data_IF_899418817564
#
_entry.id   IF_899418817564
#
_cell.length_a   1.000
_cell.length_b   1.000
_cell.length_c   1.000
_cell.angle_alpha   90.00
_cell.angle_beta   90.00
_cell.angle_gamma   90.00
#
_symmetry.space_group_name_H-M   'P 1'
#
loop_
_entity.id
_entity.type
_entity.pdbx_description
1 polymer ?
#
# COMPACT_ATOMS: atom_id res chain seq x y z
N UNK A 1 14.14 16.38 7.85
CA UNK A 1 13.86 15.07 7.70
C UNK A 1 14.82 14.26 6.59
N UNK A 2 14.93 13.30 7.99
CA UNK A 2 16.22 11.71 7.20
C UNK A 2 15.55 11.52 6.00
N UNK A 3 16.69 11.76 4.96
CA UNK A 3 16.48 11.60 3.09
C UNK A 3 17.34 9.94 3.08
N UNK A 4 16.42 9.06 3.11
CA UNK A 4 17.17 7.61 2.64
C UNK A 4 17.08 7.61 1.25
N UNK A 5 16.64 8.64 0.42
CA UNK A 5 17.40 8.43 -1.35
C UNK A 5 18.22 8.13 -1.87
N UNK A 6 19.36 8.84 -1.58
CA UNK A 6 20.60 8.66 -1.89
C UNK A 6 21.56 7.39 -0.56
N UNK A 7 20.72 6.62 -0.01
CA UNK A 7 21.04 5.03 0.35
C UNK A 7 21.54 4.04 -0.34
N UNK A 8 22.44 3.58 -0.05
CA UNK A 8 23.44 2.35 -1.38
C UNK A 8 21.79 1.47 -1.47
N UNK A 9 20.97 1.52 -0.83
CA UNK A 9 19.62 0.46 -0.85
C UNK A 9 18.94 1.27 -2.34
N UNK A 10 18.95 2.58 -2.34
CA UNK A 10 18.45 3.12 -3.29
C UNK A 10 19.13 2.84 -4.61
N UNK A 11 20.36 2.88 -4.26
CA UNK A 11 21.27 2.66 -5.53
C UNK A 11 21.44 1.42 -6.04
N UNK A 12 21.81 0.62 -5.44
CA UNK A 12 21.20 -0.85 -5.74
C UNK A 12 20.45 -1.45 -6.72
N UNK A 13 19.03 -0.52 -6.46
CA UNK A 13 17.56 -0.77 -7.22
C UNK A 13 18.21 0.03 -8.86
N UNK A 14 18.42 1.19 -8.79
CA UNK A 14 18.16 2.49 -9.30
C UNK A 14 19.27 1.84 -10.94
N UNK A 15 20.62 0.96 -10.31
CA UNK A 15 21.87 0.71 -11.36
C UNK A 15 20.95 -0.56 -11.77
N UNK A 16 19.86 -1.07 -11.58
CA UNK A 16 19.15 -2.40 -11.70
C UNK A 16 18.00 -1.73 -12.82
N UNK A 17 17.60 -0.68 -13.24
CA UNK A 17 16.55 -0.30 -14.11
C UNK A 17 16.55 -0.01 -15.41
N UNK A 18 16.05 -1.08 -16.38
CA UNK A 18 16.34 -0.84 -17.61
C UNK A 18 15.69 0.50 -18.33
N UNK A 19 16.30 0.01 -19.38
CA UNK A 19 16.04 1.61 -20.45
C UNK A 19 14.50 1.72 -20.86
N UNK A 20 13.65 0.75 -20.82
CA UNK A 20 12.02 0.78 -20.66
C UNK A 20 11.31 1.16 -19.71
N UNK A 21 12.30 1.42 -18.83
CA UNK A 21 11.59 1.49 -17.06
C UNK A 21 11.92 0.97 -16.11
N UNK A 22 10.84 0.04 -16.75
CA UNK A 22 10.76 -1.22 -15.67
C UNK A 22 11.97 -2.20 -14.88
N UNK A 23 11.84 -3.49 -13.78
CA UNK A 23 12.82 -3.98 -13.96
C UNK A 23 12.59 -5.17 -14.15
N UNK A 24 12.33 -5.48 -15.14
CA UNK A 24 11.87 -6.40 -15.32
C UNK A 24 10.55 -6.97 -15.33
N UNK A 25 9.74 -8.41 -14.52
CA UNK A 25 9.09 -8.64 -14.50
C UNK A 25 8.51 -7.93 -13.20
N UNK A 26 6.80 -7.79 -13.56
CA UNK A 26 6.18 -6.96 -13.12
C UNK A 26 6.32 -7.61 -11.44
N UNK A 27 5.34 -8.43 -11.25
CA UNK A 27 4.93 -9.38 -9.93
C UNK A 27 5.26 -10.06 -8.60
N UNK A 28 5.47 -9.39 -7.72
CA UNK A 28 6.14 -10.38 -6.36
C UNK A 28 5.97 -11.73 -6.39
N UNK A 29 5.35 -12.57 -7.74
CA UNK A 29 5.51 -14.08 -8.32
C UNK A 29 5.99 -14.50 -9.00
N UNK A 30 6.59 -13.63 -9.46
CA UNK A 30 7.92 -14.26 -10.77
C UNK A 30 9.35 -14.32 -9.54
N UNK A 31 9.58 -15.49 -9.54
CA UNK A 31 10.65 -16.02 -8.37
C UNK A 31 12.27 -15.17 -9.48
N UNK A 32 12.49 -14.10 -8.49
CA UNK A 32 13.61 -13.34 -8.73
C UNK A 32 14.91 -14.64 -9.49
N UNK A 33 15.40 -14.33 -10.17
CA UNK A 33 16.60 -15.00 -10.36
C UNK A 33 18.05 -14.07 -10.19
N UNK A 34 18.93 -15.41 -10.99
CA UNK A 34 20.12 -14.32 -11.32
C UNK A 34 19.85 -13.24 -12.26
N UNK A 35 19.23 -13.65 -13.18
CA UNK A 35 19.18 -12.66 -14.38
C UNK A 35 18.00 -11.60 -14.17
N UNK A 36 17.52 -12.11 -13.00
CA UNK A 36 16.13 -10.87 -12.60
C UNK A 36 16.32 -11.10 -10.65
N UNK A 37 16.91 -9.75 -10.54
CA UNK A 37 17.36 -10.12 -9.45
C UNK A 37 16.49 -9.17 -8.54
N UNK A 38 15.18 -8.36 -9.08
CA UNK A 38 14.32 -7.98 -8.27
C UNK A 38 12.67 -7.39 -9.29
N UNK A 39 11.63 -7.70 -9.14
CA UNK A 39 10.67 -7.05 -9.57
C UNK A 39 10.35 -5.91 -10.01
N UNK A 40 9.60 -4.98 -10.82
CA UNK A 40 9.30 -3.87 -10.87
C UNK A 40 8.26 -3.73 -9.44
N UNK A 41 7.41 -4.24 -9.54
CA UNK A 41 6.84 -4.13 -8.05
C UNK A 41 8.10 -4.10 -6.86
N UNK A 42 8.22 -5.19 -6.59
CA UNK A 42 9.70 -4.87 -5.55
C UNK A 42 10.08 -3.49 -5.43
N UNK A 43 10.71 -3.49 -6.60
CA UNK A 43 11.76 -2.35 -6.57
C UNK A 43 10.94 -0.59 -6.24
N UNK A 44 9.85 -0.64 -7.22
CA UNK A 44 8.83 0.76 -6.51
C UNK A 44 7.97 0.47 -5.55
N UNK A 45 7.69 -0.63 -4.51
CA UNK A 45 7.49 -0.43 -2.93
C UNK A 45 8.41 -0.04 -2.74
N UNK A 46 10.37 -0.39 -2.64
CA UNK A 46 11.51 -0.03 -2.16
C UNK A 46 11.83 0.78 -1.79
N UNK A 47 11.79 1.80 -3.74
CA UNK A 47 11.77 3.10 -3.49
C UNK A 47 11.11 3.93 -3.42
N UNK A 48 9.88 3.70 -2.81
CA UNK A 48 8.68 4.44 -2.28
C UNK A 48 8.77 4.48 -0.77
N UNK A 49 9.07 3.79 -0.33
CA UNK A 49 9.73 3.75 1.29
C UNK A 49 10.99 4.25 1.69
N UNK A 50 11.24 4.18 0.74
CA UNK A 50 12.90 4.86 0.75
C UNK A 50 12.54 6.51 0.20
N UNK A 51 11.62 7.14 0.13
CA UNK A 51 10.89 8.67 -0.16
C UNK A 51 11.26 8.85 -1.63
N UNK A 52 11.05 7.80 -2.63
CA UNK A 52 11.27 8.65 -3.88
C UNK A 52 9.89 8.80 -4.52
N UNK A 53 9.69 9.24 -4.88
CA UNK A 53 8.49 10.42 -5.64
C UNK A 53 8.11 10.62 -7.12
N UNK A 54 7.32 10.91 -7.81
CA UNK A 54 6.84 10.99 -9.53
C UNK A 54 7.87 12.18 -9.95
N UNK A 55 8.86 12.52 -8.89
CA UNK A 55 9.42 14.00 -9.42
C UNK A 55 11.09 13.43 -9.48
N UNK A 56 11.04 12.27 -9.08
CA UNK A 56 12.42 11.54 -9.30
C UNK A 56 12.38 10.56 -10.80
N UNK A 57 13.19 10.65 -11.65
CA UNK A 57 13.94 10.39 -13.01
C UNK A 57 13.30 8.48 -12.98
N UNK A 58 14.04 8.00 -11.46
CA UNK A 58 13.60 6.83 -11.94
C UNK A 58 11.86 6.48 -11.50
N UNK A 59 11.61 6.86 -10.76
CA UNK A 59 10.09 6.85 -10.61
C UNK A 59 8.82 7.35 -11.49
N UNK A 60 9.26 8.68 -12.11
CA UNK A 60 8.93 9.02 -13.33
C UNK A 60 8.88 8.26 -14.98
N UNK A 61 9.79 7.45 -15.03
CA UNK A 61 10.57 6.23 -16.10
C UNK A 61 9.72 5.19 -16.34
N UNK A 62 8.98 4.41 -14.73
CA UNK A 62 8.35 3.23 -14.18
C UNK A 62 6.92 3.62 -14.59
N UNK A 63 6.56 5.05 -14.25
CA UNK A 63 5.25 5.24 -14.22
C UNK A 63 4.71 5.17 -15.48
N UNK A 64 5.73 5.98 -16.41
CA UNK A 64 5.32 6.35 -17.86
C UNK A 64 5.37 4.65 -18.57
N UNK A 65 6.28 3.88 -18.31
CA UNK A 65 5.67 2.32 -18.87
C UNK A 65 4.60 1.60 -18.11
N UNK A 66 4.79 1.73 -17.10
CA UNK A 66 3.19 1.10 -16.40
C UNK A 66 1.90 2.01 -17.56
N UNK A 67 1.85 2.97 -17.68
CA UNK A 67 1.28 3.90 -18.54
C UNK A 67 0.65 3.41 -20.15
N UNK A 68 1.94 3.07 -20.18
CA UNK A 68 1.76 2.63 -21.91
C UNK A 68 1.56 0.56 -21.69
N UNK A 69 1.39 0.29 -20.64
CA UNK A 69 1.16 -0.91 -20.59
C UNK A 69 -0.22 -1.23 -20.00
N UNK A 70 -0.75 -0.43 -19.13
CA UNK A 70 -2.02 -0.24 -18.78
C UNK A 70 -2.98 0.10 -20.42
N UNK A 71 -2.36 0.89 -20.99
CA UNK A 71 -3.30 1.34 -22.39
C UNK A 71 -3.19 0.56 -23.29
N UNK A 72 -2.10 -0.59 -23.54
CA UNK A 72 -1.75 -1.82 -24.18
C UNK A 72 -0.85 -1.40 -25.35
N UNK A 73 -0.02 -0.31 -25.15
CA UNK A 73 1.22 0.47 -26.03
C UNK A 73 2.10 -0.70 -25.28
N UNK A 74 2.41 -1.31 -24.53
CA UNK A 74 3.42 -2.40 -24.05
C UNK A 74 3.20 -3.52 -23.67
N UNK A 75 3.37 -4.90 -23.66
CA UNK A 75 3.18 -6.26 -22.79
C UNK A 75 4.24 -5.85 -21.33
N UNK A 76 3.40 -6.62 -20.28
CA UNK A 76 3.92 -7.14 -19.47
C UNK A 76 4.95 -8.13 -19.74
N UNK A 77 6.20 -8.60 -19.20
CA UNK A 77 6.41 -9.86 -19.34
C UNK A 77 6.31 -11.02 -18.70
N UNK A 78 5.37 -10.62 -17.83
CA UNK A 78 4.88 -11.66 -16.89
C UNK A 78 4.45 -12.72 -17.92
N UNK A 79 4.32 -14.14 -17.21
CA UNK A 79 3.58 -14.86 -18.11
C UNK A 79 1.86 -14.65 -17.03
N UNK A 80 0.63 -14.59 -18.31
CA UNK A 80 -0.76 -14.82 -18.19
C UNK A 80 -1.42 -16.17 -17.59
N UNK A 81 -1.62 -15.83 -15.99
CA UNK A 81 -2.33 -16.28 -15.14
C UNK A 81 -3.72 -17.07 -15.99
N UNK A 82 -4.14 -18.17 -15.73
CA UNK A 82 -5.62 -18.72 -16.13
C UNK A 82 -6.20 -18.71 -14.95
N UNK A 83 -6.07 -18.57 -13.88
CA UNK A 83 -7.13 -18.65 -12.58
C UNK A 83 -7.67 -17.51 -12.06
N UNK A 84 -7.25 -16.14 -12.74
CA UNK A 84 -7.88 -14.98 -12.69
C UNK A 84 -8.33 -14.45 -13.85
N UNK A 85 -9.16 -13.29 -13.91
CA UNK A 85 -9.00 -12.80 -15.47
C UNK A 85 -7.83 -11.70 -15.56
N UNK A 86 -6.89 -12.41 -16.20
CA UNK A 86 -5.47 -11.40 -16.32
C UNK A 86 -5.83 -10.10 -16.33
N UNK A 87 -6.43 -9.35 -17.29
CA UNK A 87 -6.23 -8.61 -17.93
C UNK A 87 -7.18 -7.32 -16.40
N UNK A 88 -8.19 -7.67 -16.15
CA UNK A 88 -8.93 -7.10 -15.38
C UNK A 88 -7.88 -6.68 -13.57
N UNK A 89 -7.18 -7.80 -13.60
CA UNK A 89 -5.79 -8.21 -12.42
C UNK A 89 -5.10 -6.87 -13.00
N UNK A 90 -4.09 -7.45 -13.86
CA UNK A 90 -3.44 -6.55 -14.43
C UNK A 90 -3.89 -4.67 -14.22
N UNK A 91 -4.70 -4.81 -14.97
CA UNK A 91 -5.38 -3.28 -14.83
C UNK A 91 -5.53 -2.48 -13.76
N UNK A 92 -5.85 -3.49 -12.17
CA UNK A 92 -6.50 -3.13 -11.10
C UNK A 92 -4.41 -2.72 -10.41
N UNK A 93 -4.00 -3.96 -10.37
CA UNK A 93 -2.41 -3.85 -10.07
C UNK A 93 -1.86 -2.43 -10.77
N UNK A 94 -1.31 -2.65 -12.20
CA UNK A 94 -0.61 -1.49 -12.69
C UNK A 94 -1.70 0.22 -12.42
N UNK A 95 -2.71 0.26 -12.15
CA UNK A 95 -3.34 1.09 -11.88
C UNK A 95 -3.22 1.92 -10.51
N UNK A 96 -3.11 0.48 -9.60
CA UNK A 96 -2.94 1.25 -8.37
C UNK A 96 -1.68 1.68 -8.36
N UNK A 97 -0.27 1.17 -8.50
CA UNK A 97 1.13 1.70 -8.42
C UNK A 97 1.03 2.76 -9.09
N UNK A 98 0.16 2.96 -10.48
CA UNK A 98 0.54 4.92 -10.82
C UNK A 98 -0.18 5.67 -9.78
N UNK A 99 -1.27 5.31 -9.11
CA UNK A 99 -2.01 5.93 -8.47
C UNK A 99 -1.09 6.59 -7.09
N UNK A 100 -0.13 5.65 -6.94
CA UNK A 100 0.18 5.61 -5.66
C UNK A 100 1.68 6.97 -5.56
N UNK A 101 1.80 7.02 -6.57
CA UNK A 101 2.70 8.18 -7.01
C UNK A 101 2.42 9.30 -7.71
N UNK A 102 0.97 9.07 -8.82
CA UNK A 102 0.78 10.35 -9.53
C UNK A 102 -0.91 10.12 -9.85
N UNK A 103 -2.08 11.04 -9.32
CA UNK A 103 -3.36 11.21 -9.19
C UNK A 103 -3.69 12.11 -10.91
N UNK A 104 -2.87 12.20 -11.61
CA UNK A 104 -3.00 12.73 -12.83
C UNK A 104 -2.69 11.83 -14.07
N UNK A 105 -3.75 10.62 -14.14
CA UNK A 105 -3.72 9.51 -14.54
C UNK A 105 -5.14 9.15 -15.10
N UNK A 106 -5.49 9.59 -16.66
CA UNK A 106 -6.88 9.44 -16.74
C UNK A 106 -7.34 7.52 -16.73
N UNK A 107 -6.03 6.86 -17.32
CA UNK A 107 -6.59 5.73 -17.44
C UNK A 107 -7.15 4.89 -15.73
N UNK A 108 -5.39 5.30 -15.12
CA UNK A 108 -5.90 4.73 -13.77
C UNK A 108 -6.90 4.87 -12.99
N UNK A 109 -7.74 6.23 -13.38
CA UNK A 109 -8.21 6.72 -12.77
C UNK A 109 -9.60 6.09 -13.53
N UNK A 110 -10.03 6.10 -14.40
CA UNK A 110 -10.95 5.32 -14.71
C UNK A 110 -11.27 3.61 -14.17
N UNK A 111 -9.61 3.24 -13.92
CA UNK A 111 -10.27 1.71 -13.33
C UNK A 111 -10.29 2.06 -11.73
N UNK A 112 -9.93 2.80 -11.00
CA UNK A 112 -10.77 3.25 -9.57
C UNK A 112 -11.99 3.46 -9.73
N UNK A 113 -12.45 4.25 -10.43
CA UNK A 113 -13.92 4.57 -10.88
C UNK A 113 -14.55 3.17 -10.69
N UNK A 114 -14.36 2.16 -11.45
CA UNK A 114 -14.79 1.07 -11.89
C UNK A 114 -15.08 0.10 -10.61
N UNK A 115 -13.68 0.16 -9.78
CA UNK A 115 -13.85 -0.48 -8.53
C UNK A 115 -14.47 0.22 -6.99
N UNK A 116 -14.48 1.76 -7.14
CA UNK A 116 -15.38 2.89 -6.13
C UNK A 116 -16.72 1.92 -6.26
N UNK A 117 -17.09 2.22 -8.05
CA UNK A 117 -18.50 1.35 -8.06
C UNK A 117 -19.10 0.51 -7.33
N UNK A 118 -18.25 -0.65 -7.76
CA UNK A 118 -18.77 -2.30 -6.99
C UNK A 118 -18.65 -1.56 -5.64
N UNK A 119 -17.48 -1.02 -5.12
CA UNK A 119 -17.15 -1.41 -3.73
C UNK A 119 -18.52 -0.52 -3.04
N UNK A 120 -18.84 0.76 -3.42
CA UNK A 120 -20.08 1.78 -2.86
C UNK A 120 -21.21 0.49 -3.03
N UNK A 121 -21.53 -0.31 -4.60
CA UNK A 121 -22.51 -0.87 -4.06
C UNK A 121 -22.89 -1.94 -3.23
N UNK A 122 -21.95 -2.86 -3.11
CA UNK A 122 -21.43 -3.71 -2.10
C UNK A 122 -21.71 -3.33 -1.04
N UNK A 123 -21.17 -1.74 -0.20
CA UNK A 123 -21.55 -1.35 0.81
C UNK A 123 -23.11 -0.47 1.09
N UNK A 124 -23.35 -0.84 0.12
CA UNK A 124 -24.80 -0.06 0.21
C UNK A 124 -25.67 0.41 1.14
N UNK A 125 -26.06 -0.86 1.82
CA UNK A 125 -26.25 -1.19 3.43
C UNK A 125 -25.95 -0.98 4.34
N UNK A 126 -24.81 -0.13 4.54
CA UNK A 126 -23.44 -0.41 5.45
C UNK A 126 -22.96 -1.43 5.91
N UNK A 127 -23.13 -2.57 5.49
CA UNK A 127 -22.19 -3.76 5.61
C UNK A 127 -22.10 -4.35 4.16
N UNK A 128 -21.15 -5.42 4.58
CA UNK A 128 -20.72 -5.65 3.20
C UNK A 128 -21.77 -6.74 2.52
N UNK A 129 -22.23 -7.17 1.42
CA UNK A 129 -23.02 -7.67 0.96
C UNK A 129 -22.06 -8.32 -0.30
N UNK A 130 -22.09 -9.83 -0.52
CA UNK A 130 -21.17 -10.45 -1.31
C UNK A 130 -22.26 -10.70 -3.06
N UNK A 131 -23.28 -10.49 -2.44
CA UNK A 131 -24.12 -11.13 -4.37
C UNK A 131 -24.27 -9.62 -4.75
N UNK A 132 -24.60 -8.33 -4.08
CA UNK A 132 -24.49 -7.22 -4.56
C UNK A 132 -22.88 -7.01 -5.11
N UNK A 133 -21.82 -7.42 -4.59
CA UNK A 133 -20.72 -6.96 -5.32
C UNK A 133 -20.74 -7.94 -6.61
N UNK A 134 -21.01 -9.31 -6.46
CA UNK A 134 -20.80 -10.09 -7.21
C UNK A 134 -21.57 -9.39 -8.67
N UNK A 135 -23.03 -9.11 -8.32
CA UNK A 135 -23.77 -8.62 -9.54
C UNK A 135 -23.13 -6.97 -9.93
N UNK A 136 -22.78 -6.47 -9.29
CA UNK A 136 -22.17 -5.16 -9.78
C UNK A 136 -21.18 -5.60 -10.28
N UNK A 137 -19.81 -6.36 -9.99
CA UNK A 137 -18.90 -6.38 -10.96
C UNK A 137 -19.14 -6.96 -12.06
N UNK A 138 -20.39 -7.20 -12.46
CA UNK A 138 -20.93 -8.18 -13.90
C UNK A 138 -21.23 -7.37 -14.75
N UNK A 139 -21.87 -5.86 -14.13
CA UNK A 139 -22.51 -5.26 -14.61
C UNK A 139 -21.25 -4.05 -15.22
N UNK A 140 -20.06 -4.30 -14.45
CA UNK A 140 -18.94 -2.87 -14.41
C UNK A 140 -18.07 -3.70 -15.65
N UNK A 141 -17.95 -5.39 -15.57
CA UNK A 141 -16.76 -5.58 -16.35
C UNK A 141 -17.46 -6.51 -17.27
N UNK A 142 -19.07 -6.73 -17.38
CA UNK A 142 -19.47 -7.63 -18.21
C UNK A 142 -19.30 -9.64 -17.92
N UNK A 143 -18.35 -9.71 -16.65
CA UNK A 143 -18.20 -11.15 -16.52
C UNK A 143 -18.38 -11.22 -15.35
N UNK A 144 -18.24 -12.41 -14.90
CA UNK A 144 -18.20 -13.10 -13.23
C UNK A 144 -16.98 -12.80 -12.80
N UNK A 145 -16.92 -12.57 -11.47
CA UNK A 145 -15.63 -12.09 -10.44
C UNK A 145 -14.81 -13.71 -10.81
N UNK A 146 -13.53 -13.88 -10.80
CA UNK A 146 -12.90 -15.22 -11.19
C UNK A 146 -11.69 -14.83 -10.26
N UNK A 147 -11.03 -15.98 -9.83
CA UNK A 147 -9.61 -16.23 -9.08
C UNK A 147 -9.84 -15.37 -7.64
N UNK A 148 -9.31 -15.60 -7.01
CA UNK A 148 -9.50 -14.99 -5.32
C UNK A 148 -9.09 -13.92 -5.00
N UNK A 149 -8.21 -13.44 -5.81
CA UNK A 149 -7.75 -11.80 -5.54
C UNK A 149 -8.93 -11.07 -6.64
N UNK A 150 -9.61 -11.01 -7.08
CA UNK A 150 -10.91 -10.46 -7.64
C UNK A 150 -12.23 -10.75 -6.86
N UNK A 151 -11.97 -11.63 -6.14
CA UNK A 151 -13.65 -12.21 -5.10
C UNK A 151 -13.04 -12.13 -3.87
N UNK A 152 -12.12 -11.34 -3.53
CA UNK A 152 -11.97 -11.05 -2.23
C UNK A 152 -11.23 -9.73 -2.35
N UNK A 153 -11.60 -8.61 -2.25
CA UNK A 153 -11.18 -7.34 -1.83
C UNK A 153 -10.13 -6.32 -1.11
N UNK A 154 -10.09 -7.78 -0.08
CA UNK A 154 -9.58 -7.14 1.23
C UNK A 154 -7.60 -7.68 0.76
N UNK A 155 -6.90 -6.97 -0.59
CA UNK A 155 -5.78 -6.86 -0.53
C UNK A 155 -5.19 -5.33 -0.73
N UNK A 156 -3.76 -5.69 -1.10
CA UNK A 156 -3.16 -4.54 -0.87
C UNK A 156 -3.81 -3.55 -2.18
N UNK A 157 -4.08 -4.26 -3.80
CA UNK A 157 -4.70 -3.40 -4.41
C UNK A 157 -5.76 -2.56 -4.52
N UNK A 158 -6.62 -3.10 -4.14
CA UNK A 158 -7.85 -2.16 -4.06
C UNK A 158 -8.10 -1.31 -3.00
N UNK A 159 -7.32 -2.02 -2.01
CA UNK A 159 -7.21 -1.14 -0.89
C UNK A 159 -6.68 0.21 -0.70
N UNK A 160 -5.87 0.18 -1.38
CA UNK A 160 -4.76 1.12 -1.86
C UNK A 160 -5.27 2.24 -2.74
N UNK A 161 -5.93 1.84 -4.17
CA UNK A 161 -6.66 1.91 -5.21
C UNK A 161 -7.84 2.82 -4.58
N UNK A 162 -8.36 2.43 -3.35
CA UNK A 162 -9.61 3.20 -2.93
C UNK A 162 -9.70 4.04 -1.79
N UNK A 163 -8.33 4.62 -1.74
CA UNK A 163 -8.03 5.42 -0.76
C UNK A 163 -8.45 6.69 -0.45
N UNK A 164 -8.69 7.38 -1.80
CA UNK A 164 -9.28 8.91 -2.04
C UNK A 164 -10.63 9.05 -3.13
N UNK A 165 -11.35 7.44 -3.27
CA UNK A 165 -12.47 6.78 -4.13
C UNK A 165 -13.21 6.55 -3.76
N UNK A 166 -13.61 6.59 -2.58
CA UNK A 166 -14.85 5.88 -1.59
C UNK A 166 -15.54 7.28 -0.85
N UNK A 167 -16.95 7.55 -0.78
CA UNK A 167 -17.43 8.39 -0.01
C UNK A 167 -17.45 8.21 1.46
N UNK A 168 -17.04 9.11 2.29
CA UNK A 168 -16.71 8.84 3.56
C UNK A 168 -17.97 7.81 4.35
N UNK A 169 -18.91 7.27 4.00
CA UNK A 169 -19.91 6.38 4.98
C UNK A 169 -19.74 5.09 3.72
N UNK A 170 -18.83 5.09 2.90
CA UNK A 170 -18.80 3.70 2.13
C UNK A 170 -17.28 3.28 3.09
N UNK A 171 -16.42 4.38 2.85
CA UNK A 171 -14.96 4.14 3.16
C UNK A 171 -14.89 4.03 4.47
N UNK A 172 -15.58 4.51 5.48
CA UNK A 172 -16.01 4.02 7.15
C UNK A 172 -16.18 1.98 7.20
N UNK A 173 -17.80 1.52 6.29
CA UNK A 173 -18.04 0.48 6.60
C UNK A 173 -17.02 -0.55 5.92
N UNK A 174 -15.91 0.01 4.66
CA UNK A 174 -15.13 -1.11 4.25
C UNK A 174 -13.91 -0.73 5.21
N UNK A 175 -13.78 0.27 6.29
CA UNK A 175 -12.42 -0.04 7.64
C UNK A 175 -13.66 -1.52 8.27
N UNK A 176 -14.58 -1.23 8.99
CA UNK A 176 -15.15 -2.37 10.13
C UNK A 176 -15.20 -3.69 9.24
N UNK A 177 -15.21 -4.08 7.71
CA UNK A 177 -15.22 -4.69 6.96
C UNK A 177 -13.71 -5.81 7.16
N UNK A 178 -12.55 -4.54 6.66
CA UNK A 178 -11.45 -4.76 6.26
C UNK A 178 -10.54 -5.03 8.06
N UNK A 179 -10.75 -4.71 9.09
CA UNK A 179 -10.77 -4.56 10.67
C UNK A 179 -10.81 -5.95 11.41
N UNK A 180 -11.96 -6.54 10.69
CA UNK A 180 -12.86 -7.85 11.51
C UNK A 180 -12.29 -9.45 10.13
N UNK A 181 -11.89 -8.54 9.12
CA UNK A 181 -11.55 -9.46 7.94
C UNK A 181 -10.21 -10.63 8.57
N UNK A 182 -10.55 -11.96 8.67
CA UNK A 182 -10.52 -12.98 9.25
C UNK A 182 -8.27 -13.17 8.56
N UNK A 183 -8.26 -13.08 7.17
CA UNK A 183 -7.16 -13.32 6.52
C UNK A 183 -6.22 -11.99 6.80
N UNK A 184 -7.21 -10.77 7.07
CA UNK A 184 -6.38 -9.69 6.87
C UNK A 184 -6.17 -9.18 5.52
N UNK A 185 -5.43 -8.42 5.51
CA UNK A 185 -5.17 -8.31 3.88
C UNK A 185 -3.77 -8.35 3.14
N UNK A 186 -4.14 -8.98 2.03
CA UNK A 186 -3.40 -10.11 1.07
C UNK A 186 -2.70 -9.14 0.66
N UNK A 187 -1.18 -9.97 0.56
CA UNK A 187 -0.06 -9.12 0.02
C UNK A 187 0.73 -8.28 0.92
N UNK A 188 0.24 -8.31 2.36
CA UNK A 188 1.19 -7.73 3.49
C UNK A 188 1.32 -7.98 4.73
N UNK A 189 -0.16 -8.61 5.46
CA UNK A 189 -0.23 -9.23 6.69
C UNK A 189 -1.70 -9.75 6.39
N UNK A 190 -1.10 -11.64 7.06
CA UNK A 190 -2.12 -12.61 7.31
C UNK A 190 -3.12 -12.97 8.19
N UNK A 191 -3.69 -11.70 8.99
CA UNK A 191 -4.25 -12.31 10.02
C UNK A 191 -5.24 -11.00 10.31
N UNK A 192 -6.35 -10.95 10.90
CA UNK A 192 -7.10 -10.03 11.53
C UNK A 192 -6.37 -8.46 12.37
N UNK A 193 -6.97 -7.52 11.51
CA UNK A 193 -5.97 -5.81 11.84
C UNK A 193 -6.56 -5.67 13.33
N UNK A 194 -7.65 -5.95 13.57
CA UNK A 194 -8.43 -5.82 15.46
C UNK A 194 -7.92 -6.55 16.09
N UNK A 195 -6.66 -7.80 16.33
CA UNK A 195 -5.93 -8.57 16.84
C UNK A 195 -4.45 -7.64 16.74
N UNK A 196 -4.33 -7.19 17.95
CA UNK A 196 -2.75 -6.63 18.16
C UNK A 196 -1.55 -7.55 17.69
N UNK A 197 -0.54 -7.10 17.17
CA UNK A 197 0.65 -9.06 17.51
C UNK A 197 1.01 -8.79 19.00
N UNK A 198 1.32 -9.94 19.75
CA UNK A 198 1.78 -10.31 20.40
C UNK A 198 2.92 -9.90 20.66
N UNK A 199 3.57 -10.02 20.09
CA UNK A 199 5.41 -9.42 20.30
C UNK A 199 5.71 -8.34 19.67
N UNK A 200 6.11 -7.15 19.99
CA UNK A 200 5.97 -5.82 19.05
C UNK A 200 7.82 -6.00 18.31
N UNK A 201 8.47 -6.67 18.70
CA UNK A 201 9.55 -6.58 18.14
C UNK A 201 9.84 -8.29 17.08
N UNK A 202 8.88 -8.11 16.05
CA UNK A 202 8.65 -9.38 15.46
C UNK A 202 8.62 -9.12 13.65
N UNK A 203 8.61 -9.53 13.20
CA UNK A 203 8.67 -9.78 11.25
C UNK A 203 6.64 -9.91 10.83
N UNK A 204 6.08 -10.30 12.14
CA UNK A 204 4.16 -9.93 12.51
C UNK A 204 4.30 -8.79 12.80
N UNK A 205 4.96 -8.20 13.74
CA UNK A 205 4.76 -6.64 13.57
C UNK A 205 4.59 -5.66 12.75
N UNK A 206 5.98 -5.86 12.04
CA UNK A 206 6.14 -4.75 11.10
C UNK A 206 5.08 -5.05 9.87
N UNK A 207 4.77 -6.58 9.55
CA UNK A 207 3.69 -6.45 8.31
C UNK A 207 2.14 -6.02 8.97
N UNK A 208 1.83 -6.06 10.47
CA UNK A 208 0.93 -5.36 10.91
C UNK A 208 0.81 -3.96 10.60
N UNK A 209 2.06 -2.89 11.31
CA UNK A 209 2.64 -2.00 10.47
C UNK A 209 2.06 -1.19 9.23
N UNK A 210 2.57 -2.06 8.33
CA UNK A 210 2.45 -1.94 7.13
C UNK A 210 1.05 -2.00 6.19
N UNK A 211 0.32 -2.52 7.23
CA UNK A 211 -1.44 -2.91 6.71
C UNK A 211 -1.91 -1.10 7.39
N UNK A 212 -1.52 -1.04 8.83
CA UNK A 212 -2.03 0.44 8.82
C UNK A 212 -1.74 1.39 8.30
N UNK A 213 -0.24 1.37 7.94
CA UNK A 213 0.36 2.34 7.43
C UNK A 213 -0.52 2.23 5.78
N UNK A 214 -1.37 0.96 4.96
CA UNK A 214 -2.01 0.86 4.18
C UNK A 214 -3.26 1.87 4.66
N UNK A 215 -3.83 1.94 5.42
CA UNK A 215 -5.47 2.07 5.67
C UNK A 215 -5.26 3.49 6.33
N UNK A 216 -3.76 4.02 6.61
CA UNK A 216 -3.87 5.30 6.84
C UNK A 216 -3.51 6.40 5.66
N UNK A 217 -4.03 5.92 4.66
CA UNK A 217 -4.00 6.71 3.43
C UNK A 217 -5.30 7.34 3.25
N UNK A 218 -6.01 6.79 3.74
CA UNK A 218 -7.24 7.62 4.17
C UNK A 218 -7.72 8.68 4.97
N UNK A 219 -8.20 9.78 3.88
CA UNK A 219 -8.23 10.93 4.61
C UNK A 219 -9.56 11.16 5.36
N UNK A 220 -10.33 10.31 5.70
CA UNK A 220 -11.58 10.60 5.95
C UNK A 220 -11.20 10.33 7.80
N UNK A 221 -11.87 10.99 8.44
CA UNK A 221 -11.56 11.44 10.22
C UNK A 221 -11.86 10.39 11.07
N UNK A 222 -13.08 9.52 11.01
CA UNK A 222 -13.95 8.19 10.71
C UNK A 222 -12.80 7.20 10.86
N UNK A 223 -12.29 7.17 9.61
CA UNK A 223 -11.53 5.84 9.50
C UNK A 223 -10.27 5.96 9.85
N UNK A 224 -9.99 7.00 10.61
CA UNK A 224 -8.28 7.52 11.24
C UNK A 224 -8.85 7.07 12.55
N UNK A 225 -9.94 7.76 12.91
CA UNK A 225 -9.94 7.45 14.55
C UNK A 225 -10.08 5.71 15.04
N UNK A 226 -11.04 4.75 13.71
CA UNK A 226 -10.78 3.58 14.04
C UNK A 226 -9.64 2.74 13.76
N UNK A 227 -8.77 3.65 13.72
CA UNK A 227 -7.05 3.37 13.86
C UNK A 227 -6.60 3.40 15.03
N UNK A 228 -6.83 4.13 16.06
CA UNK A 228 -6.77 4.93 17.57
C UNK A 228 -5.85 3.45 18.19
N UNK A 229 -6.33 2.39 18.02
CA UNK A 229 -5.75 1.48 18.88
C UNK A 229 -4.80 1.09 19.05
N UNK A 230 -4.52 1.02 17.05
CA UNK A 230 -2.63 0.79 16.62
C UNK A 230 -2.01 1.84 16.93
N UNK A 231 -2.25 3.13 17.23
CA UNK A 231 -1.42 4.63 17.90
C UNK A 231 -1.14 4.31 19.25
N UNK A 232 -2.43 3.68 19.95
CA UNK A 232 -1.88 3.44 21.87
C UNK A 232 -1.12 2.13 21.90
N UNK A 233 -1.44 1.25 20.87
CA UNK A 233 -0.31 0.14 20.78
C UNK A 233 1.15 0.33 20.40
N UNK A 234 0.78 0.75 19.61
CA UNK A 234 2.47 1.43 18.99
C UNK A 234 3.39 2.68 20.34
N UNK A 235 2.58 3.55 20.95
CA UNK A 235 2.92 4.32 21.97
C UNK A 235 3.38 3.29 23.42
N UNK A 236 2.68 2.11 23.48
CA UNK A 236 2.62 1.16 24.61
C UNK A 236 3.85 0.38 23.98
N UNK A 237 4.32 0.13 23.05
CA UNK A 237 5.77 -0.18 23.00
C UNK A 237 6.72 0.64 23.08
N UNK A 238 6.85 1.88 22.50
CA UNK A 238 7.51 2.85 22.64
C UNK A 238 8.88 2.67 24.41
N UNK A 239 9.95 2.75 24.04
CA UNK A 239 11.02 2.17 25.11
C UNK A 239 11.10 3.43 25.98
N UNK A 240 11.41 3.46 27.17
CA UNK A 240 11.59 4.47 28.08
C UNK A 240 12.56 5.93 27.13
N UNK A 241 13.15 5.84 26.73
CA UNK A 241 14.10 6.88 26.11
C UNK A 241 13.27 7.55 25.10
N UNK A 242 11.89 7.09 24.62
CA UNK A 242 11.23 7.77 24.27
C UNK A 242 11.27 6.99 22.44
N UNK A 243 12.25 6.19 22.39
CA UNK A 243 12.45 5.82 20.57
C UNK A 243 11.78 4.48 20.44
N UNK A 244 11.68 3.77 19.79
CA UNK A 244 11.15 2.80 18.96
C UNK A 244 12.29 1.87 18.87
N UNK A 245 12.35 0.64 19.09
CA UNK A 245 13.41 -0.18 18.58
C UNK A 245 12.37 -1.77 18.36
N UNK A 246 12.35 -2.06 16.75
CA UNK A 246 11.58 -3.63 16.72
C UNK A 246 12.48 -4.60 16.88
N UNK A 247 13.92 -4.50 16.64
CA UNK A 247 15.10 -5.47 17.09
C UNK A 247 15.27 -5.71 15.85
N UNK A 248 16.57 -6.74 15.08
CA UNK A 248 17.25 -6.97 13.95
C UNK A 248 16.74 -8.28 13.40
N UNK A 249 15.66 -8.86 13.82
CA UNK A 249 15.28 -10.06 13.19
C UNK A 249 13.87 -9.31 12.02
N UNK A 250 13.86 -8.29 12.44
CA UNK A 250 12.56 -7.73 11.62
C UNK A 250 12.93 -6.77 10.23
N UNK A 251 14.15 -6.75 9.83
CA UNK A 251 14.71 -6.66 8.69
C UNK A 251 13.70 -7.83 7.82
N UNK A 252 13.59 -7.26 6.29
CA UNK A 252 12.64 -7.94 5.24
C UNK A 252 13.38 -7.53 4.01
N UNK A 253 14.10 -6.51 4.03
CA UNK A 253 14.52 -5.91 2.68
C UNK A 253 13.37 -4.84 1.84
N UNK A 254 12.24 -4.93 2.57
CA UNK A 254 11.48 -4.21 1.74
C UNK A 254 10.74 -3.10 2.77
N UNK A 255 10.70 -3.23 3.82
CA UNK A 255 10.24 -2.15 4.66
C UNK A 255 11.60 -1.61 5.58
N UNK A 256 12.29 -2.64 5.63
CA UNK A 256 13.67 -2.46 6.24
C UNK A 256 14.87 -3.11 5.94
N UNK A 257 15.93 -2.72 5.83
CA UNK A 257 16.79 -1.54 6.86
C UNK A 257 15.95 -0.12 5.88
N UNK A 258 16.30 1.28 6.41
CA UNK A 258 16.10 2.74 5.73
C UNK A 258 17.53 2.98 5.72
N UNK A 259 18.50 3.15 6.60
CA UNK A 259 20.01 3.55 6.94
C UNK A 259 20.40 2.21 6.21
N UNK A 260 21.99 2.96 6.04
CA UNK A 260 22.51 1.93 5.26
C UNK A 260 23.18 0.52 5.85
N UNK A 261 23.58 1.01 7.39
CA UNK A 261 23.68 -0.56 8.31
C UNK A 261 22.75 -0.26 9.31
N UNK A 262 22.01 -1.44 9.63
CA UNK A 262 21.54 -2.21 10.99
C UNK A 262 22.30 -2.85 11.91
N UNK A 263 23.53 -3.13 11.75
CA UNK A 263 24.10 -3.29 12.56
C UNK A 263 24.68 -2.97 13.37
N UNK A 264 24.09 -1.51 13.75
CA UNK A 264 24.38 -0.34 14.70
C UNK A 264 22.81 -0.10 15.21
N UNK A 265 22.89 -0.50 16.57
CA UNK A 265 21.56 -0.20 17.12
C UNK A 265 20.80 0.88 16.84
N UNK A 266 21.88 2.12 16.59
CA UNK A 266 21.37 3.68 16.67
C UNK A 266 20.37 3.80 15.26
N UNK A 267 21.21 3.23 14.48
CA UNK A 267 20.91 3.40 13.24
C UNK A 267 19.19 2.50 12.96
N UNK A 268 19.03 1.71 13.47
CA UNK A 268 18.25 0.57 13.79
C UNK A 268 16.81 1.14 14.11
N UNK A 269 17.60 1.88 15.45
CA UNK A 269 15.78 2.81 16.41
C UNK A 269 15.71 3.67 15.67
N UNK A 270 16.89 4.45 15.02
CA UNK A 270 16.34 5.74 14.06
C UNK A 270 15.30 5.75 13.00
N UNK A 271 15.94 4.40 12.21
CA UNK A 271 14.70 3.77 11.19
C UNK A 271 13.30 3.56 12.04
N UNK A 272 13.30 2.91 12.94
CA UNK A 272 12.00 2.17 13.54
C UNK A 272 11.21 3.69 13.99
N UNK A 273 12.38 4.45 14.98
CA UNK A 273 11.40 5.44 15.20
C UNK A 273 10.89 6.75 14.08
N UNK A 274 11.34 6.77 12.90
CA UNK A 274 11.09 7.50 11.73
C UNK A 274 9.82 6.50 11.02
N UNK A 275 9.94 5.10 10.88
CA UNK A 275 8.69 5.00 10.32
C UNK A 275 7.25 4.82 11.05
N UNK A 276 7.79 4.52 12.72
CA UNK A 276 6.42 4.87 13.60
C UNK A 276 6.33 6.05 13.84
N UNK A 277 6.75 7.14 14.05
CA UNK A 277 7.07 8.65 14.54
C UNK A 277 5.78 9.13 12.99
N UNK A 278 6.22 8.95 12.09
CA UNK A 278 5.24 9.18 10.77
C UNK A 278 4.08 8.85 10.24
N UNK A 279 3.64 7.37 10.67
CA UNK A 279 2.64 6.73 11.12
C UNK A 279 1.76 7.48 11.82
N UNK A 280 1.96 7.40 13.53
CA UNK A 280 1.46 8.49 14.22
C UNK A 280 0.49 9.70 13.82
N UNK A 281 1.74 10.39 13.15
CA UNK A 281 1.39 11.60 13.00
C UNK A 281 0.41 11.59 11.63
N UNK A 282 0.69 10.97 10.90
CA UNK A 282 -0.33 10.58 9.77
C UNK A 282 -1.59 9.97 10.08
N UNK A 283 -2.10 9.39 11.37
CA UNK A 283 -3.18 9.05 11.61
C UNK A 283 -3.92 10.31 12.80
N UNK A 284 -2.98 10.86 13.54
CA UNK A 284 -3.70 11.88 14.40
C UNK A 284 -3.86 13.54 13.40
N UNK A 285 -3.22 13.56 12.31
CA UNK A 285 -3.41 15.32 11.88
C UNK A 285 -4.69 15.05 11.30
N UNK A 286 -5.42 14.50 10.65
CA UNK A 286 -6.44 13.95 10.65
C UNK A 286 -7.83 14.32 11.29
N UNK A 287 -7.45 13.84 12.70
CA UNK A 287 -8.70 14.24 13.22
C UNK A 287 -8.68 15.69 14.10
N UNK A 288 -7.51 16.38 14.32
CA UNK A 288 -7.08 18.11 14.46
C UNK A 288 -8.26 18.44 13.70
N UNK A 289 -8.92 19.16 14.15
CA UNK A 289 -9.93 20.17 13.18
C UNK A 289 -8.90 21.22 13.13
N UNK A 290 -8.93 21.66 11.69
CA UNK A 290 -8.37 23.34 11.82
C UNK A 290 -9.15 23.72 11.92
N UNK A 291 -9.17 24.33 13.69
CA UNK A 291 -9.36 25.32 14.08
C UNK A 291 -9.22 26.89 13.70
N UNK A 292 -9.81 27.51 12.81
CA UNK A 292 -9.74 28.82 11.41
C UNK A 292 -8.99 29.44 12.74
N UNK A 293 -7.61 30.17 12.44
CA UNK A 293 -6.89 30.71 12.94
C UNK A 293 -7.51 32.29 11.81
N UNK A 294 -9.03 32.64 12.61
CA UNK A 294 -9.11 34.06 12.02
C UNK A 294 -8.38 35.17 12.27
N UNK A 295 -7.21 35.35 11.21
CA UNK A 295 -7.08 36.54 11.09
C UNK A 295 -7.50 37.41 11.70
N UNK A 296 -7.88 38.83 12.10
CA UNK A 296 -8.19 39.55 12.61
C UNK A 296 -7.77 40.68 11.96
N UNK A 297 -7.88 41.44 11.46
CA UNK A 297 -8.11 42.72 10.30
C UNK A 297 -6.29 43.22 10.30
#
# INVERSE_FOLDING_TARGET
MTDYRNSKWAAEIIELQKDDGSWGYFHTLSNPSKRNKITTEQAIRRLEILGYTINDKPIAKVVSYMQDCLTGKKELPDRREKVHNWDIFTSLMLSTWIRRFTKDDHAANYVAEKWAEIISHAFKKGIYDHDIYVDTYKKVFVLKPKGGRLLDFANFYHISLLSDSLADKTASALFDYILRHQSGIYYIYDKQLSILPQNFKSKEASRYISAVELLSEYKNPVCKEKLMFAVEWLNANKEDNGYWDMGPSVKDGVRFPLSDSWRAKELRVKDCTYRISRLIVKIKDAITPVRGMKLSI
#
